data_IF_618880125048
#
_entry.id   IF_618880125048
#
_cell.length_a   1.000
_cell.length_b   1.000
_cell.length_c   1.000
_cell.angle_alpha   90.00
_cell.angle_beta   90.00
_cell.angle_gamma   90.00
#
_symmetry.space_group_name_H-M   'P 1'
#
loop_
_entity.id
_entity.type
_entity.pdbx_description
1 polymer ?
#
# COMPACT_ATOMS: atom_id res chain seq x y z
N UNK A 1 1.31 3.39 -15.18
CA UNK A 1 1.84 4.01 -13.90
C UNK A 1 3.01 3.26 -12.93
N UNK A 2 3.99 4.00 -12.43
CA UNK A 2 5.25 3.30 -11.68
C UNK A 2 4.30 2.62 -10.70
N UNK A 3 4.80 1.44 -10.03
CA UNK A 3 4.62 0.63 -8.90
C UNK A 3 4.20 1.43 -7.54
N UNK A 4 4.77 2.14 -7.80
CA UNK A 4 5.11 3.36 -6.65
C UNK A 4 4.14 4.73 -6.54
N UNK A 5 2.91 4.46 -7.56
CA UNK A 5 2.36 5.65 -7.27
C UNK A 5 0.58 5.62 -6.33
N UNK A 6 0.61 3.85 -6.32
CA UNK A 6 -0.82 3.18 -5.71
C UNK A 6 -0.03 3.31 -4.36
N UNK A 7 1.04 2.93 -3.84
CA UNK A 7 1.54 2.99 -2.51
C UNK A 7 1.53 3.97 -1.92
N UNK A 8 2.23 5.15 -3.08
CA UNK A 8 2.39 6.60 -2.30
C UNK A 8 0.88 7.31 -1.99
N UNK A 9 -0.08 7.02 -2.72
CA UNK A 9 -1.57 7.22 -2.74
C UNK A 9 -2.51 6.65 -1.32
N UNK A 10 -1.96 5.35 -1.12
CA UNK A 10 -2.09 4.88 0.32
C UNK A 10 -1.56 5.03 1.39
N UNK A 11 -0.22 5.77 1.56
CA UNK A 11 0.05 6.80 2.54
C UNK A 11 -0.49 7.80 2.59
N UNK A 12 -0.96 8.40 1.67
CA UNK A 12 -1.99 10.12 1.86
C UNK A 12 -3.42 9.85 2.58
N UNK A 13 -3.53 8.36 2.13
CA UNK A 13 -5.00 8.04 2.59
C UNK A 13 -4.73 7.73 4.46
N UNK A 14 -3.31 6.95 4.18
CA UNK A 14 -3.53 6.42 5.71
C UNK A 14 -3.48 7.91 6.51
N UNK A 15 -2.46 8.82 6.47
CA UNK A 15 -2.24 10.31 7.01
C UNK A 15 -3.68 11.04 7.07
N UNK A 16 -4.53 10.91 6.01
CA UNK A 16 -5.99 11.61 6.11
C UNK A 16 -6.57 10.86 7.27
N UNK A 17 -6.38 9.83 7.34
CA UNK A 17 -7.13 9.03 8.36
C UNK A 17 -6.77 9.05 9.83
N UNK A 18 -5.61 9.36 9.70
CA UNK A 18 -4.57 9.37 10.81
C UNK A 18 -3.93 10.18 11.06
N UNK A 19 -3.91 11.18 10.96
CA UNK A 19 -2.95 12.45 11.39
C UNK A 19 -1.61 12.12 11.55
N UNK A 20 -1.60 11.09 12.82
CA UNK A 20 -0.08 10.47 13.44
C UNK A 20 0.53 10.08 12.96
N UNK A 21 0.00 9.16 11.28
CA UNK A 21 0.66 8.53 10.88
C UNK A 21 1.83 9.04 10.11
N UNK A 22 3.30 7.97 10.57
CA UNK A 22 4.27 8.19 10.04
C UNK A 22 4.82 7.18 8.86
N UNK A 23 5.57 7.82 7.64
CA UNK A 23 6.62 6.36 7.12
C UNK A 23 7.30 5.76 7.45
N UNK A 24 8.04 6.37 9.36
CA UNK A 24 9.22 5.28 9.50
C UNK A 24 8.48 4.50 10.32
N UNK A 25 6.91 4.33 10.56
CA UNK A 25 6.39 2.92 10.67
C UNK A 25 6.21 1.86 9.99
N UNK A 26 6.55 1.95 8.86
CA UNK A 26 6.90 1.16 7.80
C UNK A 26 8.25 0.52 7.93
N UNK A 27 8.59 -0.80 8.59
CA UNK A 27 9.72 -1.55 8.59
C UNK A 27 10.50 -1.23 7.07
N UNK A 28 9.27 -2.97 6.82
CA UNK A 28 9.22 -3.25 5.18
C UNK A 28 7.93 -3.15 4.48
N UNK A 29 7.80 -3.43 2.94
CA UNK A 29 6.93 -3.93 2.43
C UNK A 29 6.99 -5.09 1.82
N UNK A 30 6.96 -6.01 2.65
CA UNK A 30 7.09 -7.36 2.40
C UNK A 30 6.51 -8.47 1.01
N UNK A 31 5.52 -7.52 0.88
CA UNK A 31 4.83 -8.22 -0.63
C UNK A 31 3.89 -7.21 -1.50
N UNK A 32 3.63 -6.78 -2.06
CA UNK A 32 2.79 -6.02 -3.37
C UNK A 32 1.88 -7.09 -4.36
N UNK A 33 0.93 -6.53 -4.97
CA UNK A 33 0.23 -6.99 -5.81
C UNK A 33 -0.68 -5.51 -6.82
N UNK A 34 -1.08 -5.15 -7.39
CA UNK A 34 -1.46 -4.31 -8.19
C UNK A 34 -2.20 -5.26 -9.79
N UNK A 35 -3.71 -4.73 -9.79
CA UNK A 35 -4.21 -4.97 -10.86
C UNK A 35 -5.17 -3.62 -11.03
N UNK A 36 -4.68 -2.90 -12.31
CA UNK A 36 -5.09 -1.76 -12.88
C UNK A 36 -5.74 -2.26 -14.28
N UNK A 37 -7.00 -1.88 -14.45
CA UNK A 37 -7.16 -1.46 -15.78
C UNK A 37 -8.13 -0.13 -16.11
N UNK A 38 -8.42 -0.23 -17.27
CA UNK A 38 -8.45 1.51 -18.07
C UNK A 38 -9.34 2.49 -16.54
N UNK A 39 -10.28 1.34 -16.17
CA UNK A 39 -11.21 2.50 -14.91
C UNK A 39 -11.59 1.75 -13.47
N UNK A 40 -10.46 0.72 -13.68
CA UNK A 40 -10.43 0.67 -12.11
C UNK A 40 -8.89 -0.26 -11.88
N UNK A 41 -8.11 0.44 -10.04
CA UNK A 41 -6.65 0.29 -10.07
C UNK A 41 -7.00 -0.12 -8.42
N UNK A 42 -6.69 -1.73 -8.41
CA UNK A 42 -6.57 -2.30 -7.14
C UNK A 42 -5.04 -2.63 -6.72
N UNK A 43 -4.84 -2.32 -5.65
CA UNK A 43 -3.22 -2.54 -5.12
C UNK A 43 -3.05 -3.08 -3.78
N UNK A 44 -2.53 -4.10 -3.50
CA UNK A 44 -2.70 -5.13 -2.21
C UNK A 44 -1.08 -4.87 -2.06
N UNK A 45 -0.89 -4.16 -0.66
CA UNK A 45 0.51 -4.07 0.04
C UNK A 45 0.75 -5.39 1.20
N UNK A 46 1.46 -5.50 1.73
CA UNK A 46 2.00 -6.31 3.34
C UNK A 46 3.00 -5.88 3.72
N UNK A 47 2.79 -5.00 4.97
CA UNK A 47 3.68 -3.85 5.50
C UNK A 47 4.05 -4.89 6.85
N UNK A 48 5.09 -4.94 6.95
CA UNK A 48 5.85 -5.17 8.61
C UNK A 48 6.31 -4.07 8.83
N UNK A 49 5.22 -3.66 10.09
CA UNK A 49 5.49 -2.49 10.89
C UNK A 49 6.70 -2.74 11.73
N UNK A 50 6.78 -0.87 12.23
CA UNK A 50 8.20 -1.24 12.97
C UNK A 50 8.32 -1.62 14.55
N UNK A 51 6.90 -1.59 15.14
CA UNK A 51 6.28 -2.39 16.43
C UNK A 51 6.14 -3.67 16.26
N UNK A 52 6.30 -4.51 14.77
CA UNK A 52 6.52 -5.94 15.11
C UNK A 52 4.91 -6.65 14.56
N UNK A 53 4.28 -5.80 14.38
CA UNK A 53 2.99 -5.91 13.48
C UNK A 53 2.90 -6.24 12.16
N UNK A 54 1.98 -6.64 11.61
CA UNK A 54 2.08 -6.67 10.14
C UNK A 54 0.45 -6.80 9.55
N UNK A 55 0.45 -5.32 8.24
CA UNK A 55 -0.76 -5.43 8.14
C UNK A 55 -0.78 -5.48 6.49
N UNK A 56 -2.37 -5.83 6.08
CA UNK A 56 -2.77 -5.77 4.96
C UNK A 56 -3.18 -4.40 4.09
N UNK A 57 -2.78 -3.50 3.50
CA UNK A 57 -3.55 -2.56 3.04
C UNK A 57 -3.75 -2.79 1.16
N UNK A 58 -5.62 -2.62 1.33
CA UNK A 58 -5.96 -2.30 0.19
C UNK A 58 -6.38 -1.38 -0.11
N UNK A 59 -5.86 -0.48 -1.00
CA UNK A 59 -5.88 0.58 -2.26
C UNK A 59 -6.76 0.36 -3.34
N UNK A 60 -7.84 0.73 -3.62
CA UNK A 60 -8.79 0.83 -4.40
C UNK A 60 -9.17 2.39 -4.77
N UNK A 61 -9.41 2.45 -6.46
CA UNK A 61 -9.63 3.76 -7.34
C UNK A 61 -10.29 3.13 -8.26
N UNK A 62 -11.58 3.80 -8.31
CA UNK A 62 -12.67 3.69 -9.40
C UNK A 62 -12.53 5.28 -10.62
N UNK A 63 -11.98 4.60 -12.10
CA UNK A 63 -11.92 5.84 -12.80
C UNK A 63 -13.31 5.99 -13.23
N UNK A 64 -14.56 6.88 -12.99
CA UNK A 64 -15.67 7.52 -13.73
C UNK A 64 -15.75 8.74 -13.41
N UNK A 65 -14.52 10.03 -13.89
CA UNK A 65 -14.25 11.74 -13.59
C UNK A 65 -13.79 11.95 -12.61
N UNK A 66 -13.65 13.36 -12.39
CA UNK A 66 -13.34 14.41 -11.52
C UNK A 66 -13.58 14.18 -9.92
N UNK A 67 -13.78 13.32 -9.12
CA UNK A 67 -13.73 13.50 -8.33
C UNK A 67 -13.80 11.75 -7.34
N UNK A 68 -12.95 10.94 -7.84
CA UNK A 68 -12.76 9.55 -7.62
C UNK A 68 -12.74 9.04 -6.31
N UNK A 69 -14.06 8.06 -6.46
CA UNK A 69 -13.97 7.06 -4.72
C UNK A 69 -12.22 6.51 -4.38
N UNK A 70 -11.92 7.28 -4.24
CA UNK A 70 -10.23 6.27 -3.09
C UNK A 70 -10.65 5.71 -1.96
N UNK A 71 -10.32 4.57 -1.76
CA UNK A 71 -10.36 3.81 -0.49
C UNK A 71 -9.03 3.18 -0.26
N UNK A 72 -9.12 3.12 1.40
CA UNK A 72 -7.95 2.50 2.36
C UNK A 72 -8.62 1.59 3.04
N UNK A 73 -8.75 0.36 2.60
CA UNK A 73 -9.04 -0.88 3.79
C UNK A 73 -7.30 -1.27 4.63
N UNK A 74 -7.56 -1.54 5.58
CA UNK A 74 -6.64 -2.09 6.51
C UNK A 74 -7.11 -2.98 7.46
N UNK A 75 -6.43 -4.30 7.17
CA UNK A 75 -6.45 -5.81 8.23
C UNK A 75 -5.33 -5.75 8.47
N UNK A 76 -5.17 -6.16 9.99
CA UNK A 76 -4.26 -6.78 10.72
C UNK A 76 -3.85 -8.43 10.18
N UNK A 77 -2.57 -8.83 10.27
CA UNK A 77 -2.25 -10.11 9.35
C UNK A 77 -1.50 -10.70 10.95
N UNK A 78 -2.29 -12.03 10.41
CA UNK A 78 -1.06 -13.51 11.31
C UNK A 78 -0.32 -13.23 10.94
N UNK A 79 0.95 -14.05 11.57
CA UNK A 79 1.94 -14.49 11.17
C UNK A 79 2.21 -15.55 10.05
N UNK A 80 2.86 -15.44 8.43
CA UNK A 80 2.20 -15.96 7.67
C UNK A 80 1.12 -15.93 6.68
N UNK A 81 0.11 -14.87 7.08
CA UNK A 81 -0.94 -15.02 6.61
C UNK A 81 -0.52 -14.46 5.14
N UNK A 82 -1.42 -14.74 4.18
CA UNK A 82 -1.49 -13.77 2.51
C UNK A 82 -3.04 -13.95 2.48
N UNK A 83 -3.59 -12.16 2.08
CA UNK A 83 -4.66 -12.28 1.85
C UNK A 83 -4.27 -12.67 0.48
N UNK A 84 -5.68 -13.09 -0.38
CA UNK A 84 -5.89 -13.48 -1.92
C UNK A 84 -5.77 -12.09 -2.92
N UNK A 85 -4.54 -12.44 -3.80
CA UNK A 85 -4.31 -10.72 -4.35
C UNK A 85 -4.68 -10.60 -5.61
N UNK A 86 -6.48 -10.46 -5.32
CA UNK A 86 -7.57 -10.33 -6.22
C UNK A 86 -6.92 -10.90 -7.87
N UNK A 87 -7.21 -10.67 -8.86
CA UNK A 87 -6.88 -10.84 -10.25
C UNK A 87 -4.85 -10.75 -10.59
N UNK A 88 -4.29 -9.92 -8.88
CA UNK A 88 -3.01 -9.99 -9.66
C UNK A 88 -2.18 -10.76 -9.00
N UNK A 89 -0.89 -10.72 -8.84
CA UNK A 89 -0.11 -11.89 -8.23
C UNK A 89 0.99 -10.95 -7.38
N UNK A 90 1.05 -11.75 -5.93
CA UNK A 90 2.14 -11.03 -4.75
C UNK A 90 3.78 -11.52 -5.62
N UNK A 91 4.42 -10.19 -5.74
CA UNK A 91 5.85 -9.92 -6.10
C UNK A 91 6.53 -9.43 -4.76
N UNK A 92 7.89 -9.48 -4.75
CA UNK A 92 8.70 -8.84 -3.74
C UNK A 92 8.85 -7.59 -4.44
N UNK A 93 8.76 -6.38 -3.54
CA UNK A 93 8.94 -4.77 -4.07
C UNK A 93 9.64 -4.06 -3.96
N UNK A 94 11.26 -4.53 -4.59
CA UNK A 94 12.35 -4.19 -4.20
C UNK A 94 12.48 -2.95 -4.27
N UNK A 95 12.11 -2.50 -5.58
CA UNK A 95 12.30 -0.82 -6.16
C UNK A 95 11.34 -0.25 -5.02
N UNK A 96 10.08 -0.48 -4.78
CA UNK A 96 9.25 0.08 -3.55
C UNK A 96 10.18 0.05 -2.00
N UNK A 97 10.85 -0.66 -1.64
CA UNK A 97 11.24 -0.65 -0.38
C UNK A 97 12.52 0.29 -0.04
N UNK A 98 13.26 0.27 -1.56
CA UNK A 98 14.41 1.34 -1.88
C UNK A 98 13.72 2.87 -1.51
N UNK A 99 12.47 3.24 -2.45
CA UNK A 99 11.76 4.12 -2.66
C UNK A 99 11.53 4.55 -0.53
N UNK A 100 11.06 3.65 -0.21
CA UNK A 100 10.58 3.63 1.04
C UNK A 100 11.63 4.33 2.41
N UNK A 101 12.62 3.66 2.20
CA UNK A 101 14.01 3.93 2.96
C UNK A 101 14.57 5.26 2.52
N UNK A 102 14.16 5.38 0.86
CA UNK A 102 14.77 7.00 0.54
C UNK A 102 13.32 8.37 1.39
N UNK A 103 12.36 7.77 0.97
CA UNK A 103 11.36 8.88 1.74
C UNK A 103 11.50 9.10 3.61
N UNK A 104 11.82 7.84 4.36
CA UNK A 104 12.03 7.70 5.60
C UNK A 104 13.34 8.47 5.81
N UNK A 105 14.22 9.05 4.89
CA UNK A 105 15.47 9.64 5.18
C UNK A 105 14.93 11.77 5.22
N UNK A 106 13.74 12.02 4.47
CA UNK A 106 13.40 13.01 4.32
C UNK A 106 12.55 13.47 5.27
N UNK A 107 11.87 12.16 6.12
CA UNK A 107 10.66 12.78 6.76
C UNK A 107 11.28 13.39 8.10
#
# INVERSE_FOLDING_TARGET
MSEDWGFLRACDLARTADESFHLSWIAEIEAAWQNADLDHGSFGFILAMADGRRLYWLYTAEDAGAGRPEDLEVAELGPGDMPEPGAGAWSRPDALNKHLAVLQRLT
#
